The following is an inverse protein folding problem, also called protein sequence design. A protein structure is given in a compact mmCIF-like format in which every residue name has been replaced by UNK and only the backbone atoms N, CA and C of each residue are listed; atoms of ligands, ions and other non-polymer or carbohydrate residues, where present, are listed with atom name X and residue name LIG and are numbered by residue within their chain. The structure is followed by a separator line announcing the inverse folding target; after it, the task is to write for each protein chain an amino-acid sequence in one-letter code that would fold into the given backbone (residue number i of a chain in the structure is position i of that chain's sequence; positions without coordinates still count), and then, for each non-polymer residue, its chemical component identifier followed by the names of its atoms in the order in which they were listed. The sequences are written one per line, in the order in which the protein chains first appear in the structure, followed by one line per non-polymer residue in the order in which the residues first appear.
data_IF_748592040361
#
_entry.id   IF_748592040361
#
_cell.length_a   1.000
_cell.length_b   1.000
_cell.length_c   1.000
_cell.angle_alpha   90.00
_cell.angle_beta   90.00
_cell.angle_gamma   90.00
#
_symmetry.space_group_name_H-M   'P 1'
#
loop_
_entity.id
_entity.type
_entity.pdbx_description
1 polymer ?
#
# COMPACT_ATOMS: atom_id res chain seq x y z
N UNK A 1 3.73 -11.85 -1.49
CA UNK A 1 3.84 -10.56 -0.70
C UNK A 1 5.24 -10.55 0.32
N UNK A 2 5.76 -9.30 0.59
CA UNK A 2 7.12 -8.88 1.96
C UNK A 2 6.63 -8.15 2.37
N UNK A 3 6.80 -8.67 3.76
CA UNK A 3 5.91 -7.73 5.17
C UNK A 3 7.05 -6.80 5.12
N UNK A 4 6.48 -5.63 5.97
CA UNK A 4 7.19 -4.76 6.31
C UNK A 4 7.79 -4.95 8.00
N UNK A 5 8.47 -4.38 8.51
CA UNK A 5 9.05 -4.35 9.80
C UNK A 5 9.55 -2.86 10.37
N UNK A 6 10.61 -3.11 11.98
CA UNK A 6 10.70 -1.50 11.69
C UNK A 6 11.13 -0.63 10.80
N UNK A 7 11.17 0.68 10.97
CA UNK A 7 11.73 1.29 10.00
C UNK A 7 13.35 1.44 9.47
N UNK A 8 14.18 1.24 10.60
CA UNK A 8 15.37 0.77 10.24
C UNK A 8 15.84 -0.28 9.97
N UNK A 9 15.15 -1.62 9.85
CA UNK A 9 15.21 -2.86 8.31
C UNK A 9 14.55 -1.96 7.29
N UNK A 10 13.44 -1.09 7.33
CA UNK A 10 12.71 -1.09 5.85
C UNK A 10 13.30 -1.02 4.75
N UNK A 11 14.50 0.06 5.19
CA UNK A 11 15.36 0.80 3.87
C UNK A 11 16.32 -0.74 2.76
N UNK A 12 16.30 -1.75 3.64
CA UNK A 12 16.89 -3.23 3.17
C UNK A 12 15.88 -4.23 2.56
N UNK A 13 14.72 -4.03 3.35
CA UNK A 13 13.70 -4.66 3.05
C UNK A 13 12.96 -4.33 1.49
N UNK A 14 12.80 -3.27 1.68
CA UNK A 14 12.06 -2.40 0.48
C UNK A 14 13.12 -2.58 -0.39
N UNK A 15 14.53 -2.15 -0.83
CA UNK A 15 15.05 -2.32 -1.63
C UNK A 15 15.16 -3.67 -2.35
N UNK A 16 15.37 -4.84 -1.82
CA UNK A 16 15.35 -5.87 -1.86
C UNK A 16 14.33 -5.90 -3.05
N UNK A 17 12.94 -6.22 -2.46
CA UNK A 17 11.57 -6.19 -2.53
C UNK A 17 11.50 -5.48 -3.90
N UNK A 18 11.62 -4.13 -4.32
CA UNK A 18 11.79 -3.26 -5.68
C UNK A 18 12.21 -3.83 -6.76
N UNK A 19 13.53 -4.61 -6.33
CA UNK A 19 14.68 -5.59 -6.99
C UNK A 19 13.46 -6.77 -7.54
N UNK A 20 12.85 -7.24 -6.64
CA UNK A 20 12.25 -8.48 -7.04
C UNK A 20 11.03 -8.23 -7.77
N UNK A 21 10.61 -7.06 -7.32
CA UNK A 21 9.08 -6.58 -8.58
C UNK A 21 9.85 -6.64 -9.84
N UNK A 22 10.83 -5.41 -10.19
CA UNK A 22 11.54 -5.55 -11.62
C UNK A 22 12.00 -6.62 -11.74
N UNK A 23 12.76 -7.44 -11.23
CA UNK A 23 12.72 -8.69 -12.05
C UNK A 23 11.92 -10.02 -12.39
N UNK A 24 10.21 -10.11 -11.67
CA UNK A 24 9.49 -10.68 -11.66
C UNK A 24 7.57 -10.53 -11.89
N UNK A 25 7.80 -9.58 -11.76
CA UNK A 25 6.33 -8.61 -12.07
C UNK A 25 6.76 -7.55 -13.45
N UNK A 26 6.83 -8.85 -14.20
CA UNK A 26 7.05 -8.20 -15.93
C UNK A 26 5.33 -8.61 -16.42
N UNK A 27 4.79 -9.45 -16.47
CA UNK A 27 3.00 -9.63 -16.87
C UNK A 27 1.95 -9.44 -15.98
N UNK A 28 1.97 -8.63 -14.40
CA UNK A 28 1.09 -8.53 -13.74
C UNK A 28 2.08 -8.27 -11.97
N UNK A 29 1.55 -7.35 -11.48
CA UNK A 29 1.85 -7.79 -10.06
C UNK A 29 1.62 -8.85 -9.19
N UNK A 30 3.19 -9.38 -8.86
CA UNK A 30 3.13 -10.87 -8.06
C UNK A 30 3.67 -10.61 -6.76
N UNK A 31 4.15 -9.57 -6.73
CA UNK A 31 5.42 -9.63 -5.21
C UNK A 31 4.60 -7.86 -5.13
N UNK A 32 4.50 -7.85 -3.72
CA UNK A 32 4.13 -6.74 -2.90
C UNK A 32 4.95 -6.34 -2.32
N UNK A 33 5.08 -4.94 -1.91
CA UNK A 33 5.76 -4.44 -0.97
C UNK A 33 5.19 -3.95 0.12
N UNK A 34 5.72 -4.28 1.27
CA UNK A 34 4.24 -2.90 2.53
C UNK A 34 4.51 -1.99 3.01
N UNK A 35 3.56 -0.89 2.67
CA UNK A 35 4.00 0.14 3.08
C UNK A 35 3.07 0.37 4.15
N UNK A 36 3.58 0.95 5.61
CA UNK A 36 2.87 1.24 6.94
C UNK A 36 2.56 2.69 7.13
N UNK A 37 1.28 2.66 6.64
CA UNK A 37 0.36 4.53 6.64
C UNK A 37 0.82 4.79 8.30
N UNK A 38 0.92 4.18 9.29
CA UNK A 38 1.17 5.15 10.52
C UNK A 38 2.80 5.99 10.39
N UNK A 39 3.26 5.82 9.22
CA UNK A 39 4.98 6.58 9.25
C UNK A 39 4.18 7.82 8.46
N UNK A 40 5.03 8.82 8.97
CA UNK A 40 5.30 9.82 8.53
C UNK A 40 4.99 10.05 6.89
N UNK A 41 6.47 8.92 6.42
CA UNK A 41 6.95 8.93 4.87
C UNK A 41 6.14 7.89 4.32
N UNK A 42 5.26 7.42 4.38
CA UNK A 42 4.62 6.06 3.74
C UNK A 42 4.10 6.91 2.45
N UNK A 43 3.37 7.65 2.00
CA UNK A 43 2.85 8.32 0.88
C UNK A 43 4.75 8.54 -0.14
N UNK A 44 5.38 9.13 0.85
CA UNK A 44 6.33 9.87 -0.06
C UNK A 44 7.20 8.37 -0.65
N UNK A 45 7.33 7.50 0.17
CA UNK A 45 7.92 5.94 -0.25
C UNK A 45 7.68 5.60 -1.70
N UNK A 46 6.18 5.17 -1.38
CA UNK A 46 4.95 4.51 -2.22
C UNK A 46 4.84 5.63 -3.79
N UNK A 47 5.07 6.75 -3.43
CA UNK A 47 5.19 7.54 -4.82
C UNK A 47 6.35 7.37 -5.42
N UNK A 48 7.67 7.63 -4.91
CA UNK A 48 8.60 7.08 -5.80
C UNK A 48 9.02 5.94 -6.15
N UNK A 49 8.38 4.60 -5.34
CA UNK A 49 8.45 3.36 -5.96
C UNK A 49 7.55 3.34 -6.90
N UNK A 50 6.36 3.95 -7.16
CA UNK A 50 5.66 3.86 -8.22
C UNK A 50 5.98 4.53 -9.07
N UNK A 51 6.91 5.71 -9.05
CA UNK A 51 7.48 6.12 -10.42
C UNK A 51 8.63 5.63 -10.70
N UNK A 52 9.27 4.73 -10.19
CA UNK A 52 10.52 3.65 -10.30
C UNK A 52 9.86 2.62 -11.15
N UNK A 53 8.75 2.47 -10.97
CA UNK A 53 8.50 1.23 -11.46
C UNK A 53 7.80 1.70 -12.98
N UNK A 54 7.28 2.80 -13.08
CA UNK A 54 6.57 3.29 -14.40
C UNK A 54 7.87 3.83 -15.37
N UNK A 55 8.77 4.76 -14.55
CA UNK A 55 10.32 4.57 -15.53
C UNK A 55 11.11 3.14 -16.03
N UNK A 56 11.08 2.42 -15.03
CA UNK A 56 11.59 0.98 -15.27
C UNK A 56 10.76 -0.30 -16.25
N UNK A 57 9.27 0.30 -16.35
CA UNK A 57 8.41 -0.56 -16.61
C UNK A 57 8.40 -2.16 -16.44
N UNK A 58 7.79 -2.01 -15.02
CA UNK A 58 7.84 -3.01 -14.06
C UNK A 58 6.22 -3.05 -13.49
N UNK A 59 5.51 -4.00 -13.00
CA UNK A 59 3.90 -3.91 -12.47
C UNK A 59 4.69 -3.37 -11.16
N UNK A 60 3.96 -2.53 -10.59
CA UNK A 60 3.89 -2.16 -8.97
C UNK A 60 2.91 -2.73 -8.09
N UNK A 61 3.73 -3.32 -7.25
CA UNK A 61 2.85 -3.63 -6.31
C UNK A 61 2.70 -3.62 -4.56
N UNK A 62 1.60 -2.76 -4.17
CA UNK A 62 1.65 -2.72 -2.75
C UNK A 62 0.84 -2.67 -2.03
N UNK A 63 0.81 -3.74 -0.74
CA UNK A 63 0.70 -3.46 0.17
C UNK A 63 0.01 -3.03 1.16
N UNK A 64 -1.11 -1.91 1.29
CA UNK A 64 -1.26 -1.08 2.36
C UNK A 64 -1.42 -1.42 3.74
N UNK A 65 -1.20 -1.44 4.86
CA UNK A 65 -1.30 -1.38 6.04
C UNK A 65 -1.38 -0.08 6.94
N UNK A 66 -1.90 -0.17 7.80
CA UNK A 66 -1.62 1.03 9.28
C UNK A 66 -0.06 0.52 9.70
N UNK A 67 0.06 -0.48 10.55
CA UNK A 67 1.26 -0.49 10.87
C UNK A 67 1.12 -1.43 12.07
N UNK A 68 2.52 -2.12 12.84
CA UNK A 68 2.59 -3.02 14.00
C UNK A 68 3.41 -2.88 15.10
N UNK A 69 3.75 -1.72 14.66
CA UNK A 69 5.36 -1.75 15.71
C UNK A 69 5.34 -0.34 16.03
N UNK A 70 4.32 0.71 16.30
CA UNK A 70 3.86 1.89 17.06
C UNK A 70 5.19 2.39 18.49
N UNK A 71 5.14 1.12 19.65
CA UNK A 71 5.51 1.35 20.43
C UNK A 71 7.38 1.13 20.25
N UNK A 72 7.57 0.13 19.62
CA UNK A 72 8.88 0.02 19.53
C UNK A 72 9.71 1.14 18.47
N UNK A 73 9.07 1.88 17.92
CA UNK A 73 8.88 3.08 16.84
C UNK A 73 10.15 4.48 17.36
N UNK A 74 8.88 4.24 18.71
CA UNK A 74 8.64 5.66 19.59
C UNK A 74 9.61 5.47 20.57
N UNK A 75 10.06 4.55 21.22
CA UNK A 75 10.76 3.63 21.67
C UNK A 75 12.13 4.01 21.34
N UNK A 76 12.56 3.75 19.91
CA UNK A 76 13.85 3.74 19.33
C UNK A 76 13.84 5.26 19.19
N UNK A 77 13.03 6.06 18.58
CA UNK A 77 13.04 7.64 18.69
C UNK A 77 13.77 7.94 19.99
N UNK A 78 13.02 8.03 21.09
CA UNK A 78 13.77 8.72 22.40
C UNK A 78 14.97 8.10 22.64
N UNK A 79 15.03 7.04 22.59
CA UNK A 79 17.02 5.78 22.81
C UNK A 79 17.87 6.78 22.18
N UNK A 80 17.49 7.06 20.85
CA UNK A 80 18.70 7.58 19.57
C UNK A 80 18.52 8.87 19.30
N UNK A 81 17.76 9.88 20.08
CA UNK A 81 17.22 11.09 20.37
C UNK A 81 16.78 11.47 18.75
N UNK A 82 16.35 10.88 17.38
CA UNK A 82 15.93 11.05 16.38
C UNK A 82 13.64 12.03 16.52
N UNK A 83 13.60 12.21 15.73
CA UNK A 83 12.28 12.64 15.39
C UNK A 83 11.40 11.48 15.22
N UNK A 84 9.93 11.11 16.00
CA UNK A 84 9.09 10.22 16.08
C UNK A 84 8.42 10.15 14.71
N UNK A 85 9.01 9.05 13.84
CA UNK A 85 8.32 8.80 12.87
C UNK A 85 7.08 8.39 12.36
N UNK A 86 6.20 8.45 13.29
CA UNK A 86 4.98 8.27 13.11
C UNK A 86 4.02 9.35 13.36
N UNK A 87 2.84 9.00 12.48
CA UNK A 87 1.82 10.04 12.38
C UNK A 87 1.16 10.35 14.16
N UNK A 88 0.29 11.62 14.21
CA UNK A 88 0.30 12.11 15.38
C UNK A 88 -0.75 11.55 15.81
N UNK A 89 -1.74 11.10 15.01
CA UNK A 89 -2.78 10.24 15.96
C UNK A 89 -3.93 9.03 14.72
N UNK A 90 -4.24 8.63 15.24
CA UNK A 90 -5.41 7.45 14.78
C UNK A 90 -5.84 7.95 12.77
N UNK A 91 -6.79 9.60 13.41
CA UNK A 91 -6.69 9.72 12.12
C UNK A 91 -6.00 10.33 11.32
N UNK A 92 -4.69 10.96 11.73
CA UNK A 92 -3.76 11.08 10.89
C UNK A 92 -3.10 9.82 9.98
N UNK A 93 -3.19 8.85 10.59
CA UNK A 93 -2.17 7.51 9.80
C UNK A 93 -4.27 7.07 9.36
N UNK A 94 -5.14 7.17 9.44
CA UNK A 94 -6.48 7.24 8.59
C UNK A 94 -6.09 7.99 7.01
N UNK A 95 -5.98 9.12 7.37
CA UNK A 95 -5.75 9.94 6.19
C UNK A 95 -4.79 9.47 5.41
N UNK A 96 -3.50 8.98 6.24
CA UNK A 96 -2.43 8.51 5.21
C UNK A 96 -2.35 7.19 4.36
N UNK A 97 -2.84 6.73 4.94
CA UNK A 97 -3.52 5.25 4.70
C UNK A 97 -4.66 5.77 2.82
N UNK A 98 -5.62 6.31 3.35
CA UNK A 98 -6.48 6.87 2.07
C UNK A 98 -5.77 7.51 1.17
N UNK A 99 -5.10 8.75 1.56
CA UNK A 99 -3.65 9.31 0.69
C UNK A 99 -3.13 8.09 -0.61
N UNK A 100 -2.75 7.13 0.01
CA UNK A 100 -1.87 6.59 -0.95
C UNK A 100 -2.92 5.22 -1.23
N UNK A 101 -3.71 4.66 -0.90
CA UNK A 101 -4.74 4.23 -1.86
C UNK A 101 -5.53 4.83 -2.72
N UNK A 102 -5.66 6.44 -2.44
CA UNK A 102 -6.38 7.18 -3.70
C UNK A 102 -5.03 7.70 -4.57
N UNK A 103 -4.35 8.02 -4.40
CA UNK A 103 -2.90 7.67 -5.29
C UNK A 103 -2.92 6.22 -6.27
N UNK A 104 -2.76 5.30 -5.67
CA UNK A 104 -2.20 3.88 -6.39
C UNK A 104 -3.87 3.96 -7.82
N UNK A 105 -4.89 4.12 -7.02
CA UNK A 105 -6.27 4.42 -7.71
C UNK A 105 -6.19 5.18 -8.64
N UNK A 106 -5.75 6.23 -8.41
CA UNK A 106 -6.07 7.48 -9.11
C UNK A 106 -5.35 7.50 -10.55
N UNK A 107 -3.97 6.78 -10.27
CA UNK A 107 -2.94 6.30 -11.36
C UNK A 107 -3.69 5.19 -12.03
N UNK A 108 -4.34 4.43 -11.90
CA UNK A 108 -5.09 3.34 -12.20
C UNK A 108 -5.55 3.28 -13.46
N UNK A 109 -7.03 4.57 -12.94
CA UNK A 109 -7.73 5.62 -13.50
C UNK A 109 -7.16 6.16 -14.82
N UNK A 110 -5.98 6.74 -14.60
CA UNK A 110 -5.30 7.24 -15.53
C UNK A 110 -5.07 6.24 -16.84
N UNK A 111 -4.75 5.28 -16.29
CA UNK A 111 -3.83 4.43 -17.39
C UNK A 111 -4.84 3.81 -17.68
N UNK A 112 -6.33 3.52 -17.22
CA UNK A 112 -7.22 3.00 -17.59
C UNK A 112 -7.59 3.94 -19.14
N UNK A 113 -7.72 5.15 -18.62
CA UNK A 113 -8.12 6.37 -19.53
C UNK A 113 -7.63 6.33 -21.06
N UNK A 114 -6.21 5.97 -21.07
CA UNK A 114 -5.35 6.64 -22.05
C UNK A 114 -5.33 5.02 -22.90
N UNK A 115 -6.19 4.26 -22.61
CA UNK A 115 -6.28 2.84 -23.52
C UNK A 115 -4.80 2.09 -23.19
N UNK A 116 -4.11 2.06 -22.71
CA UNK A 116 -2.26 1.68 -22.48
C UNK A 116 -2.93 0.23 -22.27
N UNK A 117 -1.56 -0.74 -22.68
CA UNK A 117 -1.24 -1.87 -22.08
C UNK A 117 -1.14 -1.53 -20.38
N UNK A 118 -0.75 -0.15 -20.11
CA UNK A 118 -0.22 0.10 -18.68
C UNK A 118 -1.37 0.16 -17.47
N UNK A 119 -2.42 -0.28 -17.91
CA UNK A 119 -3.71 -0.13 -17.05
C UNK A 119 -3.80 -0.74 -15.81
N UNK A 120 -2.55 -2.82 -15.97
CA UNK A 120 -2.57 -3.48 -15.35
C UNK A 120 -1.12 -3.33 -14.40
N UNK A 121 -0.31 -2.26 -14.65
CA UNK A 121 0.66 -2.61 -13.85
C UNK A 121 0.73 -2.06 -12.27
N UNK A 122 -0.55 -1.58 -11.77
CA UNK A 122 -0.64 -1.42 -10.47
C UNK A 122 -1.40 -2.58 -9.81
N UNK A 123 -1.10 -3.22 -8.74
CA UNK A 123 -1.68 -3.76 -7.97
C UNK A 123 -1.44 -3.79 -6.49
N UNK A 124 -2.69 -3.16 -5.83
CA UNK A 124 -3.27 -3.37 -4.33
C UNK A 124 -3.58 -4.02 -3.19
N UNK A 125 -3.08 -4.25 -2.46
CA UNK A 125 -3.62 -5.20 -1.37
C UNK A 125 -3.96 -4.33 -0.10
N UNK A 126 -5.51 -3.96 0.11
CA UNK A 126 -6.33 -3.35 1.27
C UNK A 126 -6.10 -4.47 2.23
N UNK A 127 -5.10 -3.83 3.01
CA UNK A 127 -4.71 -5.16 4.41
C UNK A 127 -5.55 -4.00 5.32
N UNK A 128 -7.16 -3.89 6.09
CA UNK A 128 -7.20 -3.48 6.99
C UNK A 128 -8.89 -4.41 7.00
N UNK A 129 -8.98 -4.25 8.90
CA UNK A 129 -9.79 -4.88 9.63
C UNK A 129 -10.54 -3.21 9.50
N UNK A 130 -10.70 -2.40 9.13
CA UNK A 130 -11.40 -1.14 9.42
C UNK A 130 -12.57 -1.12 8.25
N UNK A 131 -13.57 -1.01 8.86
CA UNK A 131 -15.00 -1.18 7.84
C UNK A 131 -15.16 -0.08 7.00
N UNK A 132 -14.87 1.50 7.38
CA UNK A 132 -14.83 2.86 7.13
C UNK A 132 -13.87 2.85 5.84
N UNK A 133 -12.66 2.34 6.35
CA UNK A 133 -11.44 2.07 4.99
C UNK A 133 -11.89 0.99 4.04
N UNK A 134 -12.34 -0.35 4.18
CA UNK A 134 -13.20 -1.12 3.46
C UNK A 134 -13.84 -0.10 2.36
N UNK A 135 -15.05 0.21 3.24
CA UNK A 135 -15.91 1.51 1.93
C UNK A 135 -15.34 2.11 1.70
N UNK A 136 -14.63 3.10 1.81
CA UNK A 136 -13.78 4.21 1.49
C UNK A 136 -13.11 3.36 0.09
N UNK A 137 -12.28 2.09 0.08
CA UNK A 137 -11.91 1.68 -0.98
C UNK A 137 -12.64 1.30 -1.71
N UNK A 138 -13.81 0.26 -1.63
CA UNK A 138 -15.22 -0.01 -2.61
C UNK A 138 -15.82 1.51 -3.21
N UNK A 139 -15.82 1.87 -2.74
CA UNK A 139 -16.52 3.68 -3.08
C UNK A 139 -15.57 4.32 -4.35
N UNK A 140 -14.44 4.43 -3.78
CA UNK A 140 -13.17 4.34 -4.73
C UNK A 140 -12.85 4.01 -6.30
N UNK A 141 -13.46 2.63 -5.78
CA UNK A 141 -13.62 1.98 -6.82
C UNK A 141 -14.53 2.34 -7.98
N UNK A 142 -15.48 2.40 -7.26
CA UNK A 142 -17.32 3.01 -7.79
C UNK A 142 -16.83 3.84 -8.73
N UNK A 143 -16.29 4.97 -8.23
CA UNK A 143 -16.00 6.50 -8.34
C UNK A 143 -14.98 6.31 -9.78
N UNK A 144 -14.02 5.62 -9.84
CA UNK A 144 -12.83 5.50 -10.34
C UNK A 144 -12.91 4.64 -11.77
N UNK A 145 -14.52 3.72 -11.82
CA UNK A 145 -15.05 2.72 -12.73
C UNK A 145 -13.98 1.06 -12.92
N UNK A 146 -13.43 1.23 -11.18
CA UNK A 146 -12.05 0.01 -11.45
C UNK A 146 -12.86 -0.98 -11.25
N UNK A 147 -12.66 -2.29 -11.69
CA UNK A 147 -13.84 -3.43 -11.59
C UNK A 147 -13.21 -4.18 -11.24
N UNK A 148 -13.87 -5.11 -9.83
CA UNK A 148 -13.44 -6.41 -9.50
C UNK A 148 -12.84 -7.42 -10.69
N UNK A 149 -13.43 -7.41 -11.90
CA UNK A 149 -12.65 -8.15 -12.94
C UNK A 149 -11.70 -8.08 -13.55
N UNK A 150 -11.19 -6.46 -13.00
CA UNK A 150 -9.80 -6.08 -13.39
C UNK A 150 -8.48 -6.49 -12.61
N UNK A 151 -8.75 -7.20 -11.76
CA UNK A 151 -8.23 -7.97 -10.65
C UNK A 151 -6.62 -7.61 -10.25
N UNK A 152 -7.05 -6.04 -9.78
CA UNK A 152 -5.91 -5.08 -9.36
C UNK A 152 -5.95 -4.55 -8.59
N UNK A 153 -7.16 -4.97 -7.39
CA UNK A 153 -7.27 -4.74 -6.09
C UNK A 153 -7.58 -5.78 -5.19
N UNK A 154 -7.51 -6.43 -4.48
CA UNK A 154 -7.53 -7.35 -3.01
C UNK A 154 -7.75 -6.67 -2.09
N UNK A 155 -8.34 -7.74 -1.24
CA UNK A 155 -8.88 -7.05 0.12
C UNK A 155 -8.07 -8.48 1.23
N UNK A 156 -7.14 -7.50 2.58
CA UNK A 156 -6.53 -9.26 3.28
C UNK A 156 -7.15 -8.57 4.50
N UNK A 157 -7.16 -9.51 5.17
CA UNK A 157 -7.60 -9.64 6.81
C UNK A 157 -6.75 -10.82 7.16
N UNK A 158 -6.12 -10.60 8.51
CA UNK A 158 -6.00 -12.00 9.34
C UNK A 158 -7.16 -12.71 9.97
N UNK A 159 -6.55 -14.08 9.63
CA UNK A 159 -7.57 -15.21 9.63
C UNK A 159 -7.98 -15.28 11.62
N UNK A 160 -9.94 -15.82 11.52
CA UNK A 160 -9.74 -15.35 13.13
C UNK A 160 -10.60 -14.13 13.30
N UNK A 161 -10.07 -12.65 12.55
CA UNK A 161 -10.37 -11.19 12.71
C UNK A 161 -11.73 -10.86 12.08
N UNK A 162 -12.22 -10.31 12.58
CA UNK A 162 -13.42 -9.54 11.97
C UNK A 162 -14.46 -9.98 10.98
N UNK A 163 -14.77 -11.43 10.62
CA UNK A 163 -15.13 -12.18 9.67
C UNK A 163 -16.45 -11.71 9.21
N UNK A 164 -17.00 -10.71 10.35
CA UNK A 164 -18.50 -10.30 9.87
C UNK A 164 -18.31 -8.82 8.52
N UNK A 165 -16.83 -8.32 8.47
CA UNK A 165 -16.39 -7.97 7.30
C UNK A 165 -15.95 -8.43 6.30
N UNK A 166 -15.04 -9.63 6.94
CA UNK A 166 -14.41 -10.73 5.68
C UNK A 166 -15.65 -11.38 4.83
N UNK A 167 -16.38 -12.04 5.23
CA UNK A 167 -18.02 -12.71 4.58
C UNK A 167 -18.56 -12.21 3.44
N UNK A 168 -19.03 -10.60 3.65
CA UNK A 168 -19.90 -9.93 2.52
C UNK A 168 -18.84 -9.21 1.50
N UNK A 169 -17.29 -9.22 1.34
CA UNK A 169 -16.21 -8.97 0.83
C UNK A 169 -16.64 -9.60 -0.40
#
# INVERSE_FOLDING_TARGET
MVDAEQTYFQPAISRITMEMMRKFNTEKAIIFNTYQCYLKIAYHSLFLDMEQASRQKFYFGAKLVRGAYMEQERARAAEVGYDDPINPSYEATSAMYHQCLEECMARMAVNKQNSTTDFSRIGIMVASHNADTVRFAINKMKELEINPEDRLICFGQLYGMCDQLSFPL
#
